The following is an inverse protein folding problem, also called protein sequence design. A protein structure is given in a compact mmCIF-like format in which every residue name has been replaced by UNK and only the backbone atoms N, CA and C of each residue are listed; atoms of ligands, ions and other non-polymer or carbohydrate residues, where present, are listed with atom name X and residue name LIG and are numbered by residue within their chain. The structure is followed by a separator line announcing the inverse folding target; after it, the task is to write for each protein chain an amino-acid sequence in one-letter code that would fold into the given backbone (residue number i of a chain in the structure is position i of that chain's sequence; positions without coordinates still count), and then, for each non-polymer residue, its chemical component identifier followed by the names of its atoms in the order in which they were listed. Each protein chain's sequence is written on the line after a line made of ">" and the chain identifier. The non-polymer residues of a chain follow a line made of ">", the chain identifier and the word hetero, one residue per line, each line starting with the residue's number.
data_IF_065329116224
#
_entry.id   IF_065329116224
#
_cell.length_a   1.000
_cell.length_b   1.000
_cell.length_c   1.000
_cell.angle_alpha   90.00
_cell.angle_beta   90.00
_cell.angle_gamma   90.00
#
_symmetry.space_group_name_H-M   'P 1'
#
loop_
_entity.id
_entity.type
_entity.pdbx_description
1 polymer ?
#
# COMPACT_ATOMS: atom_id res chain seq x y z
N UNK A 1 51.40 5.40 -32.04
CA UNK A 1 50.29 4.05 -31.29
C UNK A 1 49.95 4.14 -30.50
N UNK A 2 50.32 4.66 -29.16
CA UNK A 2 49.63 4.98 -27.69
C UNK A 2 48.54 5.46 -27.77
N UNK A 3 48.28 6.48 -28.47
CA UNK A 3 47.61 7.88 -28.24
C UNK A 3 46.00 7.28 -29.42
N UNK A 4 46.01 6.40 -30.43
CA UNK A 4 45.32 6.04 -31.06
C UNK A 4 44.87 4.34 -30.33
N UNK A 5 45.88 3.72 -29.80
CA UNK A 5 44.63 2.32 -28.82
C UNK A 5 44.39 3.22 -27.84
N UNK A 6 44.88 4.39 -26.95
CA UNK A 6 43.76 5.22 -25.82
C UNK A 6 42.51 5.22 -26.32
N UNK A 7 42.21 6.12 -27.73
CA UNK A 7 41.25 6.45 -28.36
C UNK A 7 40.54 5.07 -28.60
N UNK A 8 40.81 4.37 -29.05
CA UNK A 8 39.75 2.99 -29.51
C UNK A 8 39.07 2.50 -28.21
N UNK A 9 40.37 2.31 -27.54
CA UNK A 9 39.45 1.56 -25.70
C UNK A 9 38.77 2.40 -25.30
N UNK A 10 38.33 3.79 -25.31
CA UNK A 10 37.97 4.58 -24.71
C UNK A 10 36.55 5.07 -25.93
N UNK A 11 36.69 4.48 -27.08
CA UNK A 11 35.52 4.67 -27.85
C UNK A 11 34.53 3.18 -27.62
N UNK A 12 35.41 1.55 -27.53
CA UNK A 12 34.85 0.78 -27.62
C UNK A 12 34.14 0.75 -26.19
N UNK A 13 34.90 1.34 -24.80
CA UNK A 13 34.14 2.03 -23.53
C UNK A 13 32.76 2.34 -23.88
N UNK A 14 32.89 3.40 -24.61
CA UNK A 14 31.45 3.80 -24.48
C UNK A 14 30.38 3.26 -25.73
N UNK A 15 30.86 2.38 -26.77
CA UNK A 15 30.01 1.59 -27.25
C UNK A 15 29.16 0.36 -26.65
N UNK A 16 30.09 -0.27 -25.28
CA UNK A 16 29.38 -0.86 -24.44
C UNK A 16 28.49 -0.31 -23.33
N UNK A 17 27.98 0.92 -23.09
CA UNK A 17 27.04 1.41 -22.41
C UNK A 17 25.50 0.58 -23.09
N UNK A 18 25.68 -0.85 -22.38
CA UNK A 18 24.35 -1.03 -22.63
C UNK A 18 23.22 0.07 -21.88
N UNK A 19 22.21 0.22 -22.98
CA UNK A 19 21.42 0.91 -22.60
C UNK A 19 20.69 0.39 -21.13
N UNK A 20 20.64 1.21 -19.92
CA UNK A 20 19.76 0.49 -19.04
C UNK A 20 18.37 0.35 -19.80
N UNK A 21 17.68 -0.23 -19.68
CA UNK A 21 15.86 -0.66 -19.98
C UNK A 21 15.27 0.62 -18.81
N UNK A 22 14.92 1.67 -19.67
CA UNK A 22 13.37 2.54 -18.49
C UNK A 22 12.55 1.48 -18.18
N UNK A 23 12.32 2.13 -16.80
CA UNK A 23 11.07 1.38 -16.43
C UNK A 23 10.04 1.02 -17.61
N UNK A 24 9.33 2.10 -18.60
CA UNK A 24 8.71 1.88 -19.53
C UNK A 24 8.78 0.82 -20.13
N UNK A 25 9.81 0.78 -20.40
CA UNK A 25 10.63 -0.93 -21.43
C UNK A 25 10.20 -1.80 -20.77
N UNK A 26 10.67 -1.91 -19.59
CA UNK A 26 11.05 -3.17 -18.70
C UNK A 26 9.43 -3.58 -18.22
N UNK A 27 8.52 -2.85 -17.80
CA UNK A 27 6.60 -2.56 -17.94
C UNK A 27 6.33 -3.54 -18.94
N UNK A 28 6.49 -2.94 -20.16
CA UNK A 28 6.01 -3.04 -21.58
C UNK A 28 6.64 -5.06 -21.88
N UNK A 29 8.23 -5.12 -21.53
CA UNK A 29 8.39 -6.61 -21.42
C UNK A 29 7.78 -7.38 -20.67
N UNK A 30 7.60 -7.56 -19.19
CA UNK A 30 6.77 -7.61 -18.59
C UNK A 30 5.74 -8.32 -18.91
N UNK A 31 4.40 -7.29 -19.72
CA UNK A 31 3.47 -7.50 -20.37
C UNK A 31 3.41 -8.50 -21.86
N UNK A 32 4.62 -8.58 -22.21
CA UNK A 32 4.92 -9.57 -23.73
C UNK A 32 4.64 -11.02 -22.87
N UNK A 33 5.95 -10.96 -21.42
CA UNK A 33 6.13 -12.25 -21.00
C UNK A 33 4.91 -12.86 -20.60
N UNK A 34 4.08 -12.03 -20.32
CA UNK A 34 2.69 -12.57 -19.23
C UNK A 34 1.65 -12.87 -20.68
N UNK A 35 2.00 -12.10 -21.42
CA UNK A 35 0.76 -12.86 -23.14
C UNK A 35 1.19 -13.98 -23.44
N UNK A 36 2.82 -14.15 -23.66
CA UNK A 36 3.42 -15.46 -24.28
C UNK A 36 3.22 -16.43 -23.15
N UNK A 37 2.51 -16.66 -21.57
CA UNK A 37 2.57 -17.66 -21.09
C UNK A 37 3.69 -17.40 -19.80
N UNK A 38 4.61 -16.61 -19.66
CA UNK A 38 5.80 -17.17 -19.15
C UNK A 38 5.36 -15.88 -17.82
N UNK A 39 4.80 -16.57 -16.93
CA UNK A 39 4.01 -15.97 -15.95
C UNK A 39 5.21 -15.53 -14.91
N UNK A 40 5.89 -16.59 -14.49
CA UNK A 40 7.35 -16.30 -13.95
C UNK A 40 8.44 -15.30 -14.13
N UNK A 41 8.65 -15.65 -15.47
CA UNK A 41 9.34 -14.31 -15.94
C UNK A 41 8.76 -13.05 -15.96
N UNK A 42 7.35 -12.59 -15.70
CA UNK A 42 6.91 -11.54 -15.99
C UNK A 42 6.68 -10.92 -14.67
N UNK A 43 6.74 -11.92 -13.37
CA UNK A 43 6.48 -11.84 -12.52
C UNK A 43 8.01 -11.11 -11.96
N UNK A 44 9.06 -11.80 -12.16
CA UNK A 44 10.18 -11.45 -12.10
C UNK A 44 10.68 -10.25 -12.10
N UNK A 45 10.30 -9.70 -13.13
CA UNK A 45 10.22 -8.34 -14.11
C UNK A 45 9.41 -7.22 -13.43
N UNK A 46 8.11 -7.77 -12.67
CA UNK A 46 7.75 -6.81 -12.15
C UNK A 46 8.18 -6.67 -10.87
N UNK A 47 8.40 -7.47 -10.06
CA UNK A 47 9.38 -7.74 -8.38
C UNK A 47 10.16 -6.61 -9.21
N UNK A 48 11.30 -6.91 -9.85
CA UNK A 48 12.46 -5.83 -10.17
C UNK A 48 11.94 -4.47 -10.29
N UNK A 49 10.74 -3.93 -10.98
CA UNK A 49 10.27 -2.86 -11.42
C UNK A 49 9.77 -2.15 -9.89
N UNK A 50 9.21 -3.09 -9.41
CA UNK A 50 8.46 -2.41 -7.56
C UNK A 50 9.81 -2.34 -6.50
N UNK A 51 11.19 -3.17 -6.60
CA UNK A 51 12.18 -2.83 -6.04
C UNK A 51 13.06 -1.77 -6.19
N UNK A 52 12.87 -1.54 -7.85
CA UNK A 52 13.47 -0.09 -8.32
C UNK A 52 12.62 0.98 -8.22
N UNK A 53 11.90 0.93 -7.08
CA UNK A 53 10.92 1.75 -6.63
C UNK A 53 9.86 2.70 -7.50
N UNK A 54 9.13 2.04 -8.84
CA UNK A 54 8.18 2.02 -9.89
C UNK A 54 7.02 1.06 -9.25
N UNK A 55 6.48 2.22 -8.84
CA UNK A 55 4.76 1.82 -8.00
C UNK A 55 3.83 2.38 -8.37
N UNK A 56 3.33 2.12 -10.10
CA UNK A 56 1.50 2.51 -10.32
C UNK A 56 0.84 1.36 -9.88
N UNK A 57 -0.12 1.81 -9.81
CA UNK A 57 -1.69 0.52 -9.59
C UNK A 57 -1.77 -0.45 -10.92
N UNK A 58 -1.61 0.13 -12.03
CA UNK A 58 -1.29 -0.76 -13.35
C UNK A 58 0.07 -1.59 -12.94
N UNK A 59 0.70 -2.12 -12.57
CA UNK A 59 2.12 -2.52 -12.72
C UNK A 59 1.83 -3.29 -10.93
N UNK A 60 1.06 -2.95 -9.67
CA UNK A 60 1.17 -3.59 -8.86
C UNK A 60 -0.11 -4.66 -8.98
N UNK A 61 -1.23 -3.84 -9.44
CA UNK A 61 -2.40 -5.41 -10.21
C UNK A 61 -1.27 -6.22 -10.93
N UNK A 62 -0.95 -5.84 -12.37
CA UNK A 62 -0.60 -6.93 -13.28
C UNK A 62 0.80 -7.66 -12.35
N UNK A 63 1.61 -7.27 -11.81
CA UNK A 63 1.98 -8.03 -10.63
C UNK A 63 1.51 -9.07 -9.75
N UNK A 64 0.79 -8.72 -9.07
CA UNK A 64 0.01 -9.80 -8.70
C UNK A 64 -0.93 -11.01 -9.66
N UNK A 65 -1.08 -10.61 -10.69
CA UNK A 65 -1.63 -11.38 -12.07
C UNK A 65 -0.81 -11.86 -12.06
N UNK A 66 0.40 -11.83 -12.83
CA UNK A 66 1.38 -12.53 -12.65
C UNK A 66 2.14 -13.75 -11.74
N UNK A 67 1.97 -12.90 -10.57
CA UNK A 67 2.33 -14.32 -9.15
C UNK A 67 1.16 -15.29 -9.31
N UNK A 68 0.24 -14.40 -9.10
CA UNK A 68 -1.23 -15.32 -9.43
C UNK A 68 -1.15 -16.84 -10.12
N UNK A 69 -0.69 -16.49 -11.10
CA UNK A 69 -0.75 -17.09 -12.63
C UNK A 69 0.57 -17.89 -12.17
N UNK A 70 1.93 -17.82 -12.17
CA UNK A 70 3.17 -18.66 -12.04
C UNK A 70 2.67 -19.34 -10.40
N UNK A 71 1.76 -19.14 -9.78
CA UNK A 71 1.44 -19.80 -8.53
C UNK A 71 1.88 -19.94 -7.14
N UNK A 72 2.62 -18.49 -7.40
CA UNK A 72 2.93 -17.79 -5.78
C UNK A 72 1.98 -16.76 -5.40
N UNK A 73 0.81 -17.81 -5.05
CA UNK A 73 -0.48 -16.91 -4.32
C UNK A 73 0.07 -15.95 -3.02
N UNK A 74 1.05 -16.50 -2.30
CA UNK A 74 1.38 -15.04 -1.23
C UNK A 74 1.43 -13.93 -2.26
N UNK A 75 2.84 -13.99 -2.79
CA UNK A 75 3.24 -13.00 -4.05
C UNK A 75 1.94 -12.16 -4.39
N UNK A 76 1.22 -12.59 -4.83
CA UNK A 76 -0.08 -12.47 -5.75
C UNK A 76 -0.97 -11.73 -4.43
N UNK A 77 -1.29 -12.22 -3.64
CA UNK A 77 -1.76 -11.15 -2.48
C UNK A 77 -1.14 -9.97 -1.90
N UNK A 78 0.29 -10.23 -1.68
CA UNK A 78 0.77 -8.86 -1.31
C UNK A 78 0.55 -7.88 -2.36
N UNK A 79 1.00 -8.34 -3.56
CA UNK A 79 0.73 -7.30 -4.95
C UNK A 79 -0.47 -6.24 -5.16
N UNK A 80 -1.52 -7.34 -4.59
CA UNK A 80 -2.75 -6.60 -4.68
C UNK A 80 -2.73 -6.24 -3.71
N UNK A 81 -2.49 -6.43 -2.56
CA UNK A 81 -2.65 -5.46 -1.54
C UNK A 81 -2.29 -3.86 -1.13
N UNK A 82 -1.39 -4.06 -1.97
CA UNK A 82 -0.11 -2.97 -2.28
C UNK A 82 -1.34 -2.36 -3.55
N UNK A 83 -1.77 -2.82 -4.54
CA UNK A 83 -2.40 -2.01 -5.87
C UNK A 83 -4.20 -1.60 -5.08
N UNK A 84 -4.49 -2.11 -4.43
CA UNK A 84 -5.56 -1.74 -3.05
C UNK A 84 -5.45 -0.28 -2.39
N UNK A 85 -4.24 -0.29 -1.85
CA UNK A 85 -3.90 0.69 -0.71
C UNK A 85 -3.87 2.32 -2.16
N UNK A 86 -3.72 2.06 -3.49
CA UNK A 86 -3.65 2.79 -4.24
C UNK A 86 -4.96 3.47 -4.95
N UNK A 87 -5.24 1.91 -4.96
CA UNK A 87 -7.17 2.51 -5.74
C UNK A 87 -7.78 1.08 -4.89
N UNK A 88 -8.39 1.68 -3.76
CA UNK A 88 -9.44 0.74 -2.93
C UNK A 88 -10.83 0.32 -3.30
N UNK A 89 -11.17 1.33 -4.58
CA UNK A 89 -12.43 1.22 -5.29
C UNK A 89 -12.18 0.48 -6.47
N UNK A 90 -11.49 -0.13 -6.78
CA UNK A 90 -11.06 -0.94 -7.73
C UNK A 90 -11.57 -2.59 -7.83
N UNK A 91 -13.06 -2.84 -8.42
CA UNK A 91 -13.52 -3.89 -8.71
C UNK A 91 -12.63 -5.00 -8.91
N UNK A 92 -11.51 -5.19 -9.76
CA UNK A 92 -10.83 -5.82 -10.81
C UNK A 92 -9.73 -6.40 -9.34
N UNK A 93 -9.26 -5.49 -9.06
CA UNK A 93 -7.75 -5.43 -7.57
C UNK A 93 -8.96 -6.51 -6.53
N UNK A 94 -10.05 -5.77 -6.29
CA UNK A 94 -11.01 -6.50 -5.15
C UNK A 94 -11.06 -7.77 -5.25
N UNK A 95 -11.45 -8.00 -6.48
CA UNK A 95 -12.00 -9.53 -7.08
C UNK A 95 -10.72 -10.28 -6.58
N UNK A 96 -9.49 -9.84 -7.41
CA UNK A 96 -8.44 -10.77 -7.27
C UNK A 96 -8.24 -11.05 -6.20
N UNK A 97 -7.96 -10.25 -5.62
CA UNK A 97 -7.44 -10.61 -4.22
C UNK A 97 -8.43 -11.51 -3.52
N UNK A 98 -9.49 -11.03 -3.43
CA UNK A 98 -10.96 -12.10 -2.52
C UNK A 98 -10.38 -13.58 -3.14
N UNK A 99 -10.37 -13.76 -4.76
CA UNK A 99 -9.67 -15.08 -5.04
C UNK A 99 -8.93 -15.60 -4.76
N UNK A 100 -7.17 -15.02 -4.91
CA UNK A 100 -5.86 -15.10 -4.45
C UNK A 100 -6.56 -15.98 -2.44
N UNK A 101 -6.82 -14.63 -1.65
CA UNK A 101 -7.10 -15.09 -0.41
C UNK A 101 -7.81 -16.55 -0.05
N UNK A 102 -9.00 -16.91 -0.95
CA UNK A 102 -9.81 -18.08 -1.08
C UNK A 102 -8.90 -19.08 -0.75
N UNK A 103 -7.70 -19.25 -1.67
CA UNK A 103 -6.79 -20.20 -2.17
C UNK A 103 -5.87 -20.32 -0.08
N UNK A 104 -5.67 -19.16 0.52
CA UNK A 104 -4.76 -19.15 1.52
C UNK A 104 -5.43 -20.83 2.58
N UNK A 105 -4.64 -21.21 2.72
CA UNK A 105 -5.10 -22.58 3.92
C UNK A 105 -5.73 -21.95 5.18
N UNK A 106 -4.77 -21.01 5.84
CA UNK A 106 -5.43 -20.98 7.22
C UNK A 106 -6.35 -19.89 6.87
N UNK A 107 -7.47 -20.69 7.69
CA UNK A 107 -9.02 -19.73 7.77
C UNK A 107 -9.35 -19.09 9.20
N UNK A 108 -9.19 -18.16 9.68
CA UNK A 108 -9.65 -17.06 10.80
C UNK A 108 -10.97 -16.80 10.57
N UNK A 109 -11.41 -16.69 11.70
CA UNK A 109 -12.63 -16.17 12.05
C UNK A 109 -12.78 -14.70 12.04
N UNK A 110 -12.62 -13.47 11.25
CA UNK A 110 -12.40 -12.20 11.51
C UNK A 110 -13.55 -11.96 12.36
N UNK A 111 -12.63 -11.02 13.43
CA UNK A 111 -14.06 -10.39 14.17
C UNK A 111 -14.49 -8.97 12.81
N UNK A 112 -15.62 -9.06 12.86
CA UNK A 112 -16.32 -8.28 11.98
C UNK A 112 -15.65 -6.48 12.44
N UNK A 113 -15.16 -6.09 11.47
CA UNK A 113 -14.90 -4.25 11.74
C UNK A 113 -16.11 -3.90 11.66
N UNK A 114 -16.36 -2.83 12.48
CA UNK A 114 -17.86 -2.01 12.62
C UNK A 114 -18.23 -1.19 11.43
N UNK A 115 -19.40 -1.38 10.77
CA UNK A 115 -19.50 -0.77 9.70
C UNK A 115 -18.93 0.91 9.18
N UNK A 116 -19.34 1.96 10.17
CA UNK A 116 -18.91 3.66 10.30
C UNK A 116 -17.54 2.92 10.21
N UNK A 117 -16.55 2.39 10.96
CA UNK A 117 -14.80 2.08 10.87
C UNK A 117 -14.91 2.05 9.44
N UNK A 118 -14.91 0.77 8.79
CA UNK A 118 -15.22 0.15 7.60
C UNK A 118 -15.63 1.15 6.46
N UNK A 119 -16.46 2.05 6.49
CA UNK A 119 -16.92 3.73 5.49
C UNK A 119 -15.98 4.62 5.71
N UNK A 120 -15.59 5.38 6.97
CA UNK A 120 -14.80 5.83 7.33
C UNK A 120 -13.23 5.55 6.33
N UNK A 121 -13.02 4.37 6.59
CA UNK A 121 -11.65 4.18 6.02
C UNK A 121 -11.35 4.44 4.45
N UNK A 122 -13.10 3.58 4.39
CA UNK A 122 -13.37 3.77 2.55
C UNK A 122 -13.04 5.22 2.01
N UNK A 123 -13.73 6.27 2.61
CA UNK A 123 -13.44 7.51 2.33
C UNK A 123 -12.65 7.93 2.23
N UNK A 124 -11.88 7.70 3.16
CA UNK A 124 -10.12 8.96 3.52
C UNK A 124 -9.27 7.65 2.35
N UNK A 125 -9.13 6.47 1.48
CA UNK A 125 -8.85 6.18 0.84
C UNK A 125 -9.22 6.90 -0.85
N UNK A 126 -10.23 7.70 -0.91
CA UNK A 126 -10.68 7.84 -1.97
C UNK A 126 -10.26 9.26 -2.37
N UNK A 127 -9.01 9.75 -2.07
CA UNK A 127 -8.31 10.67 -2.16
C UNK A 127 -6.78 10.75 -1.84
N UNK A 128 -6.00 11.11 -1.90
CA UNK A 128 -4.36 11.31 -1.37
C UNK A 128 -4.45 12.05 -0.50
N UNK A 129 -3.37 12.16 1.18
CA UNK A 129 -3.23 12.37 1.98
C UNK A 129 -3.30 13.99 1.67
N UNK A 130 -2.33 14.77 0.17
CA UNK A 130 -2.32 15.95 0.10
C UNK A 130 -3.76 16.26 -0.33
N UNK A 131 -4.63 15.96 -1.23
CA UNK A 131 -5.93 16.45 -1.73
C UNK A 131 -6.77 16.68 -0.67
N UNK A 132 -7.03 15.79 0.92
CA UNK A 132 -7.59 16.01 1.53
C UNK A 132 -6.79 16.88 2.78
N UNK A 133 -5.89 17.38 2.58
CA UNK A 133 -5.25 18.44 3.73
C UNK A 133 -5.63 19.75 3.21
N UNK A 134 -5.46 20.11 1.94
CA UNK A 134 -4.98 21.05 1.17
C UNK A 134 -7.05 21.85 1.15
N UNK A 135 -8.09 20.81 0.88
CA UNK A 135 -9.31 20.57 0.84
C UNK A 135 -9.62 21.32 2.02
N UNK A 136 -9.32 20.67 3.59
CA UNK A 136 -9.25 20.97 4.50
C UNK A 136 -8.48 22.85 4.86
N UNK A 137 -7.78 22.94 4.68
CA UNK A 137 -7.26 24.12 4.56
C UNK A 137 -7.86 25.11 3.54
N UNK A 138 -8.40 25.25 2.69
CA UNK A 138 -9.37 26.09 1.80
C UNK A 138 -10.44 26.36 2.46
N UNK A 139 -11.11 25.03 3.46
CA UNK A 139 -12.39 25.08 3.89
C UNK A 139 -12.23 26.09 5.49
N UNK A 140 -11.03 25.87 5.97
CA UNK A 140 -10.69 26.55 7.34
C UNK A 140 -10.85 28.02 6.69
N UNK A 141 -10.12 28.73 5.81
CA UNK A 141 -9.79 30.13 5.24
C UNK A 141 -11.00 30.15 5.17
N UNK A 142 -11.92 29.55 4.08
CA UNK A 142 -13.28 30.26 3.85
C UNK A 142 -14.42 30.41 5.06
N UNK A 143 -14.33 29.46 6.04
CA UNK A 143 -14.72 29.60 7.51
C UNK A 143 -14.42 31.14 8.00
N UNK A 144 -13.14 31.22 8.26
CA UNK A 144 -12.75 32.64 8.52
C UNK A 144 -13.04 33.69 7.90
N UNK A 145 -13.01 33.78 6.76
CA UNK A 145 -13.69 34.61 5.87
C UNK A 145 -15.36 35.33 6.08
N UNK A 146 -16.30 34.03 6.28
CA UNK A 146 -17.14 34.21 7.01
C UNK A 146 -17.25 34.69 8.08
N UNK A 147 -16.27 34.17 9.19
CA UNK A 147 -16.56 35.04 10.33
C UNK A 147 -16.20 36.27 10.39
N UNK A 148 -15.64 36.97 9.58
CA UNK A 148 -14.98 38.23 9.73
C UNK A 148 -16.62 39.05 8.99
N UNK A 149 -17.09 38.42 8.08
CA UNK A 149 -18.29 38.94 7.11
C UNK A 149 -19.45 38.96 8.31
N UNK A 150 -19.42 37.76 8.95
CA UNK A 150 -20.46 38.31 10.61
C UNK A 150 -20.18 39.09 11.33
N UNK A 151 -19.03 39.79 11.46
CA UNK A 151 -18.40 40.58 12.19
C UNK A 151 -18.52 42.22 11.47
N UNK A 152 -18.56 41.84 10.50
CA UNK A 152 -18.95 43.29 9.82
C UNK A 152 -20.00 43.41 9.25
N UNK A 153 -20.83 42.38 8.76
CA UNK A 153 -22.21 42.89 7.91
C UNK A 153 -23.17 43.82 9.05
N UNK A 154 -23.58 44.83 9.10
CA UNK A 154 -25.00 45.40 9.85
C UNK A 154 -26.15 44.70 9.74
N UNK A 155 -26.73 44.33 8.36
CA UNK A 155 -27.79 43.55 8.31
C UNK A 155 -28.29 42.20 8.77
N UNK A 156 -28.94 41.60 9.81
CA UNK A 156 -29.19 40.89 10.56
C UNK A 156 -28.99 39.66 9.90
N UNK A 157 -30.13 39.69 8.41
CA UNK A 157 -30.31 38.15 7.55
C UNK A 157 -28.97 37.64 7.39
N UNK A 158 -27.94 38.41 6.81
CA UNK A 158 -26.65 38.55 6.00
C UNK A 158 -25.79 38.10 6.84
N UNK A 159 -25.87 38.48 8.65
CA UNK A 159 -24.85 37.96 9.47
C UNK A 159 -25.13 36.58 9.95
N UNK A 160 -26.63 36.21 9.68
CA UNK A 160 -27.23 34.75 10.15
C UNK A 160 -26.47 33.74 9.39
N UNK A 161 -26.51 34.10 8.08
CA UNK A 161 -26.20 33.00 7.11
C UNK A 161 -24.69 33.07 6.72
N UNK A 162 -24.07 33.97 6.86
CA UNK A 162 -22.40 33.87 7.50
C UNK A 162 -21.74 33.18 8.49
N UNK A 163 -22.93 33.44 9.24
CA UNK A 163 -22.67 32.02 10.66
C UNK A 163 -22.78 30.64 10.35
N UNK A 164 -23.70 30.71 9.87
CA UNK A 164 -23.76 29.02 9.39
C UNK A 164 -22.94 28.47 8.49
N UNK A 165 -22.73 29.75 7.72
CA UNK A 165 -22.03 29.03 6.43
C UNK A 165 -20.16 28.61 7.07
N UNK A 166 -20.27 29.63 7.74
CA UNK A 166 -18.53 29.83 9.07
C UNK A 166 -18.75 28.17 9.86
N UNK A 167 -19.58 27.95 10.51
CA UNK A 167 -19.83 27.16 11.57
C UNK A 167 -19.60 25.94 10.58
N UNK A 168 -20.14 25.43 9.27
CA UNK A 168 -20.43 24.26 8.40
C UNK A 168 -18.84 24.20 7.59
N UNK A 169 -18.23 25.36 7.15
CA UNK A 169 -16.97 25.21 6.71
C UNK A 169 -16.07 24.81 7.75
N UNK A 170 -16.03 25.21 8.88
CA UNK A 170 -15.20 24.70 10.14
C UNK A 170 -15.44 23.33 10.25
N UNK A 171 -16.72 22.73 10.14
CA UNK A 171 -17.00 21.46 10.45
C UNK A 171 -16.54 20.35 9.58
N UNK A 172 -16.77 20.97 8.25
CA UNK A 172 -16.01 20.56 6.73
C UNK A 172 -14.71 20.19 7.43
N UNK A 173 -14.53 21.09 7.48
CA UNK A 173 -12.66 21.41 7.42
C UNK A 173 -12.10 20.34 8.51
N UNK A 174 -12.41 20.49 9.85
CA UNK A 174 -11.82 19.07 10.82
C UNK A 174 -12.98 17.77 10.34
N UNK A 175 -13.64 17.95 9.86
CA UNK A 175 -13.74 16.22 8.90
C UNK A 175 -12.52 16.01 7.65
N UNK A 176 -12.20 16.65 6.62
CA UNK A 176 -11.40 16.65 5.97
C UNK A 176 -9.66 16.30 6.79
N UNK A 177 -9.51 17.07 7.89
CA UNK A 177 -8.27 16.91 8.45
C UNK A 177 -8.69 15.50 9.21
N UNK A 178 -9.69 14.93 9.54
CA UNK A 178 -9.65 13.92 10.09
C UNK A 178 -9.84 12.72 8.85
N UNK A 179 -10.23 12.79 7.79
CA UNK A 179 -9.72 12.30 6.48
C UNK A 179 -8.45 11.77 6.46
N UNK A 180 -7.54 12.94 6.04
CA UNK A 180 -6.23 12.98 5.93
C UNK A 180 -5.56 12.26 6.75
N UNK A 181 -5.71 12.59 7.98
CA UNK A 181 -5.02 11.47 9.31
C UNK A 181 -5.22 10.39 8.87
N UNK A 182 -6.48 9.70 9.04
CA UNK A 182 -6.73 8.37 8.44
C UNK A 182 -5.96 7.98 7.51
N UNK A 183 -6.44 8.81 6.33
CA UNK A 183 -5.53 8.17 5.09
C UNK A 183 -3.97 8.00 5.19
N UNK A 184 -2.99 9.18 5.90
CA UNK A 184 -1.89 8.77 6.11
C UNK A 184 -1.73 7.71 7.10
N UNK A 185 -2.60 7.44 7.88
CA UNK A 185 -2.31 6.19 8.88
C UNK A 185 -2.23 5.21 8.17
N UNK A 186 -3.26 4.71 7.21
CA UNK A 186 -3.83 3.61 6.43
C UNK A 186 -2.59 3.89 5.35
N UNK A 187 -2.00 4.50 5.05
CA UNK A 187 -1.20 4.00 3.89
C UNK A 187 0.51 3.94 4.21
N UNK A 188 0.79 5.12 5.00
CA UNK A 188 2.12 5.17 5.65
C UNK A 188 2.51 4.43 6.93
N UNK A 189 1.60 4.15 8.10
CA UNK A 189 1.30 3.95 8.83
C UNK A 189 0.66 2.42 8.83
N UNK A 190 0.40 1.93 7.46
CA UNK A 190 0.25 0.60 7.34
C UNK A 190 1.11 -0.91 8.09
N UNK A 191 0.67 -1.17 9.17
CA UNK A 191 1.52 -2.31 9.70
C UNK A 191 1.10 -3.56 9.07
N UNK A 192 0.44 -3.66 8.26
CA UNK A 192 0.09 -5.85 7.76
C UNK A 192 1.18 -5.70 6.98
N UNK A 193 1.19 -6.81 6.81
CA UNK A 193 2.43 -7.73 6.48
C UNK A 193 1.80 -9.09 5.82
N UNK A 194 2.45 -9.61 4.79
CA UNK A 194 2.07 -10.94 4.20
C UNK A 194 3.16 -11.95 4.20
N UNK A 195 3.00 -13.27 4.83
CA UNK A 195 3.44 -14.18 5.02
C UNK A 195 3.83 -14.83 3.61
N UNK A 196 5.44 -14.94 3.47
CA UNK A 196 5.66 -15.53 2.65
C UNK A 196 6.58 -16.95 2.46
N UNK A 197 6.81 -17.07 3.40
CA UNK A 197 7.24 -19.11 3.93
C UNK A 197 6.49 -19.36 3.62
N UNK A 198 6.71 -21.01 3.23
CA UNK A 198 5.33 -22.04 3.34
C UNK A 198 4.83 -22.33 4.66
N UNK A 199 5.70 -22.49 5.46
CA UNK A 199 4.97 -22.69 7.19
C UNK A 199 5.78 -21.91 8.01
N UNK A 200 5.41 -20.92 8.56
CA UNK A 200 5.88 -20.43 10.13
C UNK A 200 5.17 -20.63 11.22
N UNK A 201 6.21 -20.94 12.33
CA UNK A 201 5.44 -21.05 13.56
C UNK A 201 5.48 -19.33 14.33
N UNK A 202 4.57 -19.01 15.02
CA UNK A 202 4.58 -18.16 16.05
C UNK A 202 4.66 -18.45 17.29
N UNK A 203 5.62 -17.82 18.08
CA UNK A 203 6.29 -17.97 19.08
C UNK A 203 5.94 -17.42 20.13
N UNK A 204 6.44 -17.45 21.74
CA UNK A 204 5.96 -16.73 22.67
C UNK A 204 6.98 -15.54 23.37
N UNK A 205 8.69 -15.72 22.29
CA UNK A 205 9.26 -14.39 22.71
C UNK A 205 10.38 -15.13 21.48
N UNK A 206 10.87 -13.87 21.31
CA UNK A 206 11.75 -14.08 19.97
C UNK A 206 12.72 -14.68 20.15
N UNK A 207 13.36 -16.15 19.44
CA UNK A 207 14.24 -16.60 19.32
C UNK A 207 13.55 -18.31 19.38
N UNK A 208 14.48 -19.12 18.80
CA UNK A 208 13.67 -20.75 18.28
C UNK A 208 14.03 -21.53 19.57
N UNK A 209 14.34 -21.08 20.91
CA UNK A 209 13.54 -22.13 22.31
C UNK A 209 12.71 -21.72 22.84
N UNK A 210 11.94 -20.52 22.32
CA UNK A 210 10.47 -20.21 23.32
C UNK A 210 9.64 -21.56 22.36
N UNK A 211 8.41 -21.30 23.24
CA UNK A 211 7.28 -22.21 23.30
C UNK A 211 6.51 -21.65 21.93
N UNK A 212 5.55 -22.38 21.47
CA UNK A 212 4.96 -22.61 20.28
C UNK A 212 3.30 -21.97 20.57
N UNK A 213 2.91 -21.15 19.74
CA UNK A 213 1.65 -20.99 19.94
C UNK A 213 0.72 -20.78 19.03
N UNK A 214 1.35 -20.69 17.85
CA UNK A 214 0.48 -21.42 16.06
C UNK A 214 1.19 -21.51 15.26
N UNK A 215 1.02 -21.98 14.19
CA UNK A 215 1.16 -22.21 13.04
C UNK A 215 0.45 -21.78 12.12
N UNK A 216 1.39 -21.24 10.87
CA UNK A 216 0.14 -19.95 9.73
C UNK A 216 1.25 -20.75 8.37
N UNK A 217 0.70 -20.62 7.63
CA UNK A 217 1.28 -20.85 6.31
C UNK A 217 0.95 -19.15 5.74
N UNK A 218 1.93 -19.68 3.90
CA UNK A 218 1.84 -18.94 3.40
C UNK A 218 0.55 -18.16 2.84
N UNK A 219 1.04 -16.76 2.26
CA UNK A 219 -0.37 -15.89 2.12
C UNK A 219 -1.52 -15.61 3.28
N UNK A 220 -1.05 -15.99 4.36
CA UNK A 220 -1.55 -15.04 5.65
C UNK A 220 -1.42 -14.26 5.67
N UNK A 221 -2.00 -12.88 5.83
CA UNK A 221 -2.50 -11.47 6.29
C UNK A 221 -2.07 -11.42 7.65
N UNK A 222 -1.07 -10.72 8.40
CA UNK A 222 -1.15 -10.63 9.64
C UNK A 222 -0.46 -8.89 9.83
N UNK A 223 -0.73 -8.48 10.78
CA UNK A 223 -0.60 -7.19 11.84
C UNK A 223 0.53 -7.34 12.07
N UNK A 224 1.70 -6.39 12.23
CA UNK A 224 2.87 -6.14 13.00
C UNK A 224 2.69 -5.25 13.78
N UNK A 225 2.82 -5.61 15.41
CA UNK A 225 2.84 -4.62 16.16
C UNK A 225 3.80 -4.46 16.78
N UNK A 226 5.45 -5.18 17.01
CA UNK A 226 6.47 -4.51 17.18
C UNK A 226 7.80 -5.53 16.72
N UNK A 227 8.64 -4.91 16.28
CA UNK A 227 9.87 -5.33 15.69
C UNK A 227 11.26 -5.29 16.95
N UNK A 228 12.05 -6.44 17.04
CA UNK A 228 13.10 -6.53 18.18
C UNK A 228 14.32 -7.46 17.19
N UNK A 229 15.45 -6.64 16.58
CA UNK A 229 16.15 -7.52 16.07
C UNK A 229 15.38 -7.66 14.63
N UNK A 230 15.78 -9.42 14.76
CA UNK A 230 14.99 -10.22 13.24
C UNK A 230 14.26 -10.74 13.90
N UNK A 231 13.10 -10.46 14.72
CA UNK A 231 11.73 -11.18 14.58
C UNK A 231 10.94 -9.84 14.91
N UNK A 232 9.49 -10.06 14.64
CA UNK A 232 8.65 -9.26 14.45
C UNK A 232 7.69 -9.80 15.58
N UNK A 233 6.66 -9.11 16.24
CA UNK A 233 5.71 -9.57 17.15
C UNK A 233 4.35 -8.94 15.84
N UNK A 234 3.85 -10.18 15.83
CA UNK A 234 2.66 -10.46 14.35
C UNK A 234 1.04 -10.93 15.30
N UNK A 235 -0.01 -10.11 14.94
CA UNK A 235 -1.37 -10.27 15.10
C UNK A 235 -1.71 -10.77 14.36
N UNK A 236 -2.48 -11.90 14.49
CA UNK A 236 -3.35 -12.53 13.37
C UNK A 236 -4.69 -12.15 13.21
N UNK A 237 -5.20 -12.50 12.49
CA UNK A 237 -7.39 -12.24 12.25
C UNK A 237 -8.20 -12.59 13.36
N UNK A 238 -7.45 -13.70 14.54
CA UNK A 238 -7.91 -14.23 14.72
C UNK A 238 -7.94 -13.37 16.61
N UNK A 239 -6.86 -12.53 16.30
CA UNK A 239 -6.17 -11.58 17.52
C UNK A 239 -5.25 -12.14 18.51
N UNK A 240 -5.12 -13.54 18.17
CA UNK A 240 -3.85 -14.09 18.37
C UNK A 240 -2.41 -13.34 18.38
N UNK A 241 -1.47 -13.19 19.10
CA UNK A 241 -0.26 -13.20 18.73
C UNK A 241 0.87 -13.41 19.05
N UNK A 242 2.36 -13.30 18.44
CA UNK A 242 3.38 -14.44 18.10
C UNK A 242 4.42 -13.67 17.27
N UNK A 243 5.54 -14.04 17.97
CA UNK A 243 6.88 -13.81 17.10
C UNK A 243 7.21 -14.52 16.55
N UNK A 244 7.52 -14.12 15.21
CA UNK A 244 8.19 -14.76 13.90
C UNK A 244 9.10 -14.29 13.26
N UNK A 245 9.99 -14.67 12.40
CA UNK A 245 11.56 -14.47 11.88
C UNK A 245 10.85 -13.52 10.98
N UNK A 246 11.39 -12.42 10.72
CA UNK A 246 11.43 -10.98 9.85
C UNK A 246 11.49 -11.39 8.51
N UNK A 247 12.35 -12.11 8.10
CA UNK A 247 12.62 -12.87 6.53
C UNK A 247 11.09 -13.99 5.83
N UNK A 248 10.24 -14.17 7.38
CA UNK A 248 9.11 -15.04 6.98
C UNK A 248 8.02 -14.25 6.45
N UNK A 249 8.07 -12.65 6.05
CA UNK A 249 7.29 -12.11 5.99
C UNK A 249 7.40 -11.08 5.14
N UNK A 250 6.82 -10.15 4.55
CA UNK A 250 6.55 -8.96 3.90
C UNK A 250 5.79 -8.10 3.83
N UNK A 251 6.03 -6.52 4.20
CA UNK A 251 4.98 -5.63 4.00
C UNK A 251 4.95 -5.01 2.98
N UNK A 252 3.07 -4.39 3.50
CA UNK A 252 2.38 -3.82 2.15
C UNK A 252 2.82 -2.65 2.37
#
# INVERSE_FOLDING_TARGET
>A
MRRVTVFCVLLIICLLQTKAQTPEERYAQAGQLYSSGDYSGAAAVYRKLYDDGYRSEDMLYNAGNAFFKSGDNASAILFYERARLIAPADEDINYNLQIARSRVTDKFETVPELFFVRWFNFLSLLAPTNTWAVTALLLFIASLLFAVIFLTKARASGRLLSFWLSLAALILSVLFIALAMNNNSLINKNKKAVITCSIVTGRSEPGESSSELFVIHSGTTVKVEKELGDYLEVQLPDGNKGWISRDCLEKI
#
